data_IF_632810604523
#
_entry.id   IF_632810604523
#
_cell.length_a   1.000
_cell.length_b   1.000
_cell.length_c   1.000
_cell.angle_alpha   90.00
_cell.angle_beta   90.00
_cell.angle_gamma   90.00
#
_symmetry.space_group_name_H-M   'P 1'
#
loop_
_entity.id
_entity.type
_entity.pdbx_description
1 polymer ?
#
# COMPACT_ATOMS: atom_id res chain seq x y z
N UNK A 1 18.49 -17.98 -11.95
CA UNK A 1 18.00 -17.01 -11.05
C UNK A 1 17.16 -17.90 -10.03
N UNK A 2 17.03 -17.14 -9.66
CA UNK A 2 15.32 -17.97 -8.33
C UNK A 2 14.42 -18.29 -9.23
N UNK A 3 13.36 -19.25 -9.24
CA UNK A 3 12.69 -19.68 -10.28
C UNK A 3 11.84 -18.98 -10.24
N UNK A 4 11.03 -18.66 -8.99
CA UNK A 4 9.97 -17.94 -8.40
C UNK A 4 10.09 -16.76 -9.74
N UNK A 5 11.39 -15.84 -9.20
CA UNK A 5 11.68 -14.56 -10.05
C UNK A 5 11.26 -15.00 -11.66
N UNK A 6 11.95 -16.06 -12.12
CA UNK A 6 11.88 -16.50 -13.49
C UNK A 6 10.46 -16.94 -13.92
N UNK A 7 9.81 -17.30 -13.34
CA UNK A 7 8.41 -17.91 -13.42
C UNK A 7 7.46 -16.65 -13.63
N UNK A 8 7.83 -15.78 -12.73
CA UNK A 8 6.95 -14.59 -12.42
C UNK A 8 7.12 -13.28 -13.76
N UNK A 9 8.68 -13.40 -14.49
CA UNK A 9 9.00 -12.49 -14.95
C UNK A 9 8.04 -13.26 -16.51
N UNK A 10 8.14 -14.61 -16.43
CA UNK A 10 7.79 -15.14 -18.02
C UNK A 10 6.11 -15.10 -17.59
N UNK A 11 5.67 -15.01 -16.93
CA UNK A 11 4.30 -14.58 -16.53
C UNK A 11 3.79 -13.44 -17.32
N UNK A 12 4.43 -12.68 -16.20
CA UNK A 12 3.99 -11.21 -16.81
C UNK A 12 4.31 -10.71 -18.38
N UNK A 13 4.98 -11.67 -19.11
CA UNK A 13 5.37 -11.20 -20.36
C UNK A 13 4.52 -11.97 -21.30
N UNK A 14 4.07 -13.32 -20.75
CA UNK A 14 3.54 -13.96 -22.12
C UNK A 14 2.77 -14.96 -21.74
N UNK A 15 1.16 -14.15 -20.85
CA UNK A 15 0.32 -14.23 -20.29
C UNK A 15 -0.71 -12.99 -20.00
N UNK A 16 -1.63 -13.37 -19.84
CA UNK A 16 -3.14 -12.86 -19.24
C UNK A 16 -2.38 -12.08 -17.30
N UNK A 17 -1.25 -11.23 -17.42
CA UNK A 17 -0.62 -11.18 -16.25
C UNK A 17 -1.45 -9.99 -15.33
N UNK A 18 -2.09 -8.78 -16.11
CA UNK A 18 -2.83 -7.92 -15.83
C UNK A 18 -4.14 -7.96 -15.21
N UNK A 19 -4.85 -9.01 -16.28
CA UNK A 19 -6.15 -9.52 -15.54
C UNK A 19 -6.25 -10.21 -14.76
N UNK A 20 -5.53 -11.34 -14.49
CA UNK A 20 -5.28 -11.74 -13.19
C UNK A 20 -4.64 -11.52 -12.19
N UNK A 21 -3.70 -10.06 -12.30
CA UNK A 21 -3.76 -9.15 -10.98
C UNK A 21 -4.96 -8.67 -10.67
N UNK A 22 -5.94 -8.46 -11.62
CA UNK A 22 -7.07 -7.70 -11.40
C UNK A 22 -8.07 -8.16 -10.04
N UNK A 23 -7.56 -9.63 -10.15
CA UNK A 23 -8.17 -10.82 -9.01
C UNK A 23 -7.22 -10.29 -8.00
N UNK A 24 -6.36 -9.98 -7.65
CA UNK A 24 -5.51 -9.73 -6.21
C UNK A 24 -5.50 -8.14 -6.11
N UNK A 25 -5.83 -7.18 -7.18
CA UNK A 25 -5.81 -6.42 -7.17
C UNK A 25 -7.18 -5.32 -7.82
N UNK A 26 -8.39 -5.44 -7.55
CA UNK A 26 -9.21 -4.82 -7.59
C UNK A 26 -9.47 -3.85 -8.43
N UNK A 27 -9.31 -2.90 -9.01
CA UNK A 27 -9.79 -1.44 -9.73
C UNK A 27 -10.78 -1.05 -8.75
N UNK A 28 -11.19 -0.20 -7.70
CA UNK A 28 -12.23 -0.16 -7.07
C UNK A 28 -12.93 0.65 -7.79
N UNK A 29 -14.69 -0.01 -8.37
CA UNK A 29 -15.05 1.04 -9.30
C UNK A 29 -15.45 2.41 -8.26
N UNK A 30 -15.39 3.27 -8.86
CA UNK A 30 -14.98 4.47 -8.46
C UNK A 30 -16.15 5.33 -7.59
N UNK A 31 -15.58 4.66 -6.81
CA UNK A 31 -15.72 5.30 -5.05
C UNK A 31 -16.10 6.66 -5.09
N UNK A 32 -16.94 7.76 -4.88
CA UNK A 32 -16.73 9.03 -4.02
C UNK A 32 -16.48 8.59 -2.56
N UNK A 33 -15.17 9.11 -2.19
CA UNK A 33 -15.02 9.36 -0.43
C UNK A 33 -16.46 10.36 -0.24
N UNK A 34 -16.85 9.75 0.59
CA UNK A 34 -17.79 9.75 1.56
C UNK A 34 -17.60 10.99 2.35
N UNK A 35 -17.64 12.50 2.45
CA UNK A 35 -17.57 13.50 3.20
C UNK A 35 -18.85 13.69 4.16
N UNK A 36 -17.98 13.80 5.40
CA UNK A 36 -18.57 14.12 6.61
C UNK A 36 -19.36 15.44 6.17
N UNK A 37 -20.60 15.45 6.19
CA UNK A 37 -22.03 16.26 6.09
C UNK A 37 -21.30 17.78 6.78
N UNK A 38 -21.36 17.75 8.15
CA UNK A 38 -21.17 18.74 9.27
C UNK A 38 -19.96 19.65 8.82
N UNK A 39 -18.37 18.87 8.29
CA UNK A 39 -17.57 19.85 7.34
C UNK A 39 -17.56 20.44 6.05
N UNK A 40 -18.59 19.55 5.43
CA UNK A 40 -18.94 20.08 4.40
C UNK A 40 -19.68 21.51 4.30
N UNK A 41 -20.91 21.17 5.29
CA UNK A 41 -22.14 22.56 5.43
C UNK A 41 -21.08 23.80 5.98
N UNK A 42 -20.19 23.38 6.84
CA UNK A 42 -19.22 24.39 7.20
C UNK A 42 -18.27 25.21 5.87
N UNK A 43 -17.38 23.88 4.99
CA UNK A 43 -17.19 24.68 4.13
C UNK A 43 -18.17 25.19 3.06
N UNK A 44 -19.00 25.01 2.64
CA UNK A 44 -20.14 25.82 2.28
C UNK A 44 -20.63 27.38 2.40
N UNK A 45 -20.67 27.17 3.94
CA UNK A 45 -20.81 28.57 4.27
C UNK A 45 -19.38 29.24 4.64
N UNK A 46 -18.24 28.81 4.72
CA UNK A 46 -17.27 29.54 4.75
C UNK A 46 -16.92 30.26 3.11
N UNK A 47 -17.25 29.22 2.35
CA UNK A 47 -16.77 29.79 1.02
C UNK A 47 -18.04 30.75 0.28
N UNK A 48 -19.21 30.81 0.85
CA UNK A 48 -19.97 31.53 0.15
C UNK A 48 -20.31 33.09 0.97
N UNK A 49 -19.31 33.16 2.25
CA UNK A 49 -19.27 33.83 3.00
C UNK A 49 -18.05 34.87 2.85
N UNK A 50 -17.10 33.85 1.90
CA UNK A 50 -15.51 34.55 1.46
C UNK A 50 -14.75 34.42 2.70
N UNK A 51 -14.85 33.83 3.51
CA UNK A 51 -14.17 33.78 4.96
C UNK A 51 -12.81 32.48 4.85
N UNK A 52 -11.84 32.57 4.65
CA UNK A 52 -11.07 32.64 4.01
C UNK A 52 -10.22 31.72 5.07
N UNK A 53 -9.98 32.00 6.54
CA UNK A 53 -9.70 31.51 7.45
C UNK A 53 -10.52 30.00 8.27
N UNK A 54 -12.11 30.07 7.71
CA UNK A 54 -12.99 29.25 7.90
C UNK A 54 -12.72 28.29 7.21
N UNK A 55 -12.48 28.97 5.77
CA UNK A 55 -12.33 27.78 4.68
C UNK A 55 -11.67 26.97 4.57
N UNK A 56 -10.40 27.70 4.72
CA UNK A 56 -9.01 26.92 5.09
C UNK A 56 -9.15 25.59 6.35
N UNK A 57 -9.26 26.05 6.95
CA UNK A 57 -9.47 24.89 8.57
C UNK A 57 -10.54 23.83 7.98
N UNK A 58 -11.73 23.86 7.54
CA UNK A 58 -12.76 22.78 7.58
C UNK A 58 -11.82 22.40 5.75
N UNK A 59 -11.37 22.74 5.42
CA UNK A 59 -10.65 21.80 4.15
C UNK A 59 -9.55 20.80 4.68
N UNK A 60 -8.81 21.57 5.02
CA UNK A 60 -7.73 21.18 6.29
C UNK A 60 -8.37 19.23 6.45
N UNK A 61 -9.74 19.67 7.31
CA UNK A 61 -10.03 18.31 8.01
C UNK A 61 -10.46 17.25 7.20
N UNK A 62 -10.83 17.59 6.07
CA UNK A 62 -11.03 16.59 5.12
C UNK A 62 -10.19 15.60 4.31
N UNK A 63 -9.94 14.29 4.63
CA UNK A 63 -8.72 12.81 3.74
C UNK A 63 -8.19 13.64 2.75
N UNK A 64 -9.00 14.54 1.89
CA UNK A 64 -8.09 14.80 0.83
C UNK A 64 -8.76 16.05 0.53
N UNK A 65 -7.20 17.22 0.29
CA UNK A 65 -7.61 18.93 0.09
C UNK A 65 -7.66 18.64 -1.46
N UNK A 66 -8.34 19.71 -1.94
CA UNK A 66 -9.32 19.73 -3.21
C UNK A 66 -7.86 20.87 -4.53
N UNK A 67 -6.85 20.71 -3.74
CA UNK A 67 -5.57 21.46 -5.04
C UNK A 67 -4.33 20.86 -4.35
N UNK A 68 -3.53 20.19 -5.28
CA UNK A 68 -2.40 20.01 -4.51
C UNK A 68 -1.23 21.72 -4.72
N UNK A 69 -0.98 21.93 -3.63
CA UNK A 69 0.04 23.24 -3.09
C UNK A 69 0.83 22.64 -2.41
N UNK A 70 2.35 22.87 -2.31
CA UNK A 70 3.41 22.75 -1.48
C UNK A 70 2.91 22.86 0.14
N UNK A 71 2.61 24.23 0.29
CA UNK A 71 1.64 24.67 1.58
C UNK A 71 0.67 24.34 2.26
N UNK A 72 0.26 23.08 1.90
CA UNK A 72 -1.33 22.52 2.48
C UNK A 72 -0.69 21.56 3.39
N UNK A 73 0.65 20.92 3.63
CA UNK A 73 0.92 19.75 3.94
C UNK A 73 1.67 20.35 5.14
N UNK A 74 1.79 21.31 5.55
CA UNK A 74 2.72 22.38 6.52
C UNK A 74 1.96 23.28 7.54
N UNK A 75 0.50 23.65 6.73
CA UNK A 75 -0.65 24.17 7.34
C UNK A 75 -1.51 23.06 7.94
N UNK A 76 -1.80 21.89 7.88
CA UNK A 76 -1.99 20.59 8.16
C UNK A 76 -1.31 20.01 9.43
N UNK A 77 0.06 20.57 9.07
CA UNK A 77 0.67 19.98 10.41
C UNK A 77 0.69 21.06 11.87
N UNK A 78 1.04 22.16 11.30
CA UNK A 78 0.80 23.65 12.47
C UNK A 78 -0.69 24.32 11.97
N UNK A 79 -1.93 23.98 12.71
CA UNK A 79 -2.88 25.31 12.46
C UNK A 79 -2.55 26.48 12.91
N UNK A 80 -1.68 26.75 13.96
CA UNK A 80 -1.25 28.37 14.12
C UNK A 80 -0.77 28.98 12.65
N UNK A 81 0.04 28.24 11.73
CA UNK A 81 0.48 28.89 10.63
C UNK A 81 -0.51 29.87 9.81
N UNK A 82 -1.73 29.62 10.36
CA UNK A 82 -2.79 29.87 9.17
C UNK A 82 -2.65 31.46 9.31
N UNK A 83 -3.24 31.80 10.71
CA UNK A 83 -3.58 33.19 11.47
C UNK A 83 -1.83 33.51 10.99
N UNK A 84 -0.40 33.35 11.23
CA UNK A 84 1.04 33.50 10.99
C UNK A 84 0.98 34.02 9.39
N UNK A 85 0.62 33.74 8.11
CA UNK A 85 0.87 33.36 6.86
C UNK A 85 -0.75 33.96 6.44
N UNK A 86 -1.38 34.73 6.24
CA UNK A 86 -2.42 35.44 6.04
C UNK A 86 -2.36 35.55 4.43
N UNK A 87 -1.36 36.05 3.48
CA UNK A 87 -1.09 35.97 2.28
C UNK A 87 -1.00 34.48 1.76
N UNK A 88 -0.42 33.99 2.14
CA UNK A 88 -0.29 31.99 2.24
C UNK A 88 -1.61 31.85 1.92
N UNK A 89 -2.81 31.97 2.88
CA UNK A 89 -3.89 31.47 2.86
C UNK A 89 -4.57 32.42 1.82
N UNK A 90 -4.50 33.29 1.79
CA UNK A 90 -5.89 34.28 0.42
C UNK A 90 -5.20 33.72 -0.69
N UNK A 91 -3.73 33.32 -1.21
CA UNK A 91 -3.52 32.51 -2.58
C UNK A 91 -4.13 31.05 -2.54
N UNK A 92 -3.77 30.44 -1.57
CA UNK A 92 -4.49 29.27 -1.18
C UNK A 92 -6.66 29.39 -2.04
N UNK A 93 -6.83 30.28 -0.92
CA UNK A 93 -8.39 30.40 -1.42
C UNK A 93 -8.73 31.19 -2.34
N UNK A 94 -8.37 32.22 -2.99
CA UNK A 94 -8.48 32.75 -4.38
C UNK A 94 -8.07 31.78 -5.48
N UNK A 95 -7.40 30.77 -5.16
CA UNK A 95 -7.56 29.29 -6.66
C UNK A 95 -8.76 28.79 -5.99
N UNK A 96 -9.37 28.31 -4.57
CA UNK A 96 -10.37 27.62 -4.46
C UNK A 96 -12.11 28.62 -4.63
N UNK A 97 -11.80 29.71 -4.69
CA UNK A 97 -12.70 30.51 -5.38
C UNK A 97 -12.98 30.77 -6.58
N UNK A 98 -11.88 30.43 -7.63
CA UNK A 98 -11.71 30.12 -8.86
C UNK A 98 -12.28 29.03 -9.29
N UNK A 99 -11.75 27.96 -8.29
CA UNK A 99 -12.18 26.52 -8.77
C UNK A 99 -13.97 26.26 -8.90
N UNK A 100 -14.50 26.79 -7.63
CA UNK A 100 -15.78 26.82 -7.52
C UNK A 100 -15.98 25.44 -6.41
N UNK A 101 -17.28 25.62 -5.48
CA UNK A 101 -17.65 24.68 -4.54
C UNK A 101 -17.78 23.45 -5.01
N UNK A 102 -18.47 23.00 -6.38
CA UNK A 102 -18.84 21.72 -6.99
C UNK A 102 -17.60 21.21 -7.40
N UNK A 103 -16.28 21.53 -8.10
CA UNK A 103 -15.41 21.00 -8.52
C UNK A 103 -14.36 21.05 -6.57
N UNK A 104 -14.66 21.78 -6.01
CA UNK A 104 -13.99 21.69 -4.79
C UNK A 104 -14.43 20.36 -4.32
N UNK A 105 -15.98 20.02 -4.28
CA UNK A 105 -16.98 18.89 -3.51
C UNK A 105 -15.74 17.46 -4.17
N UNK A 106 -16.42 17.41 -5.47
CA UNK A 106 -15.33 16.61 -6.53
C UNK A 106 -13.91 16.19 -6.40
N UNK A 107 -13.10 17.18 -6.01
CA UNK A 107 -11.90 16.35 -5.95
C UNK A 107 -12.06 16.06 -4.22
N UNK A 108 -12.22 16.78 -3.38
CA UNK A 108 -12.37 16.52 -2.11
C UNK A 108 -12.58 14.80 -2.00
N UNK A 109 -13.81 14.73 -2.67
CA UNK A 109 -14.22 13.47 -2.46
C UNK A 109 -13.97 12.69 -3.44
N UNK A 110 -12.65 12.76 -3.82
CA UNK A 110 -11.81 11.74 -5.30
C UNK A 110 -11.63 10.51 -3.88
N UNK A 111 -11.66 9.15 -4.71
CA UNK A 111 -11.16 8.09 -4.17
C UNK A 111 -9.97 7.86 -3.63
N UNK A 112 -9.60 7.03 -2.61
CA UNK A 112 -7.97 7.15 -2.07
C UNK A 112 -7.09 7.09 -3.02
N UNK A 113 -5.82 7.04 -3.26
CA UNK A 113 -4.97 6.93 -4.53
C UNK A 113 -4.37 4.91 -4.30
N UNK A 114 -5.22 4.78 -5.15
CA UNK A 114 -4.70 3.29 -5.62
C UNK A 114 -3.69 2.46 -5.08
N UNK A 115 -2.63 3.32 -4.83
CA UNK A 115 -1.43 3.07 -4.33
C UNK A 115 -1.47 2.68 -2.75
N UNK A 116 -1.80 3.21 -2.15
CA UNK A 116 -2.86 3.79 -0.45
C UNK A 116 -3.93 2.10 -0.72
N UNK A 117 -4.32 1.32 -1.15
CA UNK A 117 -5.32 0.39 -0.63
C UNK A 117 -4.55 -1.07 -1.35
N UNK A 118 -3.48 -1.18 -2.19
CA UNK A 118 -2.88 -2.19 -1.94
C UNK A 118 -2.50 -3.22 -1.05
N UNK A 119 -1.86 -2.62 0.02
CA UNK A 119 -1.64 -3.72 1.22
C UNK A 119 -3.04 -4.42 1.73
N UNK A 120 -4.00 -3.66 2.19
CA UNK A 120 -5.71 -4.12 2.07
C UNK A 120 -6.06 -5.29 1.07
N UNK A 121 -6.12 -5.00 0.15
CA UNK A 121 -6.40 -5.67 -1.15
C UNK A 121 -5.86 -6.84 -1.29
N UNK A 122 -4.40 -7.35 -0.93
CA UNK A 122 -3.65 -8.37 -0.76
C UNK A 122 -4.40 -9.24 0.21
N UNK A 123 -4.48 -8.65 1.66
CA UNK A 123 -5.26 -9.49 2.33
C UNK A 123 -6.65 -9.98 2.22
N UNK A 124 -7.44 -8.92 1.62
CA UNK A 124 -8.42 -9.58 1.31
C UNK A 124 -9.13 -10.62 0.22
N UNK A 125 -7.59 -10.44 -0.77
CA UNK A 125 -7.41 -11.59 -1.51
C UNK A 125 -7.06 -12.76 -0.45
N UNK A 126 -6.39 -12.90 0.00
CA UNK A 126 -5.53 -14.31 0.76
C UNK A 126 -7.05 -14.67 1.77
N UNK A 127 -8.53 -13.62 2.29
CA UNK A 127 -9.58 -14.15 3.26
C UNK A 127 -10.51 -14.93 1.93
N UNK A 128 -10.06 -15.10 0.60
CA UNK A 128 -11.24 -15.62 -0.52
C UNK A 128 -10.36 -16.58 -0.96
N UNK A 129 -9.57 -17.17 0.30
CA UNK A 129 -9.07 -18.77 -0.28
C UNK A 129 -8.58 -18.79 -1.69
N UNK A 130 -7.91 -17.93 -2.17
CA UNK A 130 -7.12 -17.50 -3.04
C UNK A 130 -5.79 -18.54 -3.25
N UNK A 131 -5.09 -18.46 -2.14
CA UNK A 131 -4.06 -19.68 -1.86
C UNK A 131 -4.50 -21.17 -1.78
N UNK A 132 -5.82 -21.13 -2.14
CA UNK A 132 -6.05 -22.95 -1.01
C UNK A 132 -6.40 -23.19 0.33
N UNK A 133 -5.73 -22.50 1.25
CA UNK A 133 -7.04 -22.72 2.30
C UNK A 133 -6.93 -20.82 3.10
N UNK A 134 -7.86 -21.52 4.32
CA UNK A 134 -8.58 -19.92 4.96
C UNK A 134 -7.26 -19.48 5.71
N UNK A 135 -6.77 -18.10 5.77
CA UNK A 135 -6.38 -17.83 6.83
C UNK A 135 -6.81 -17.64 8.13
N UNK A 136 -6.06 -17.95 9.19
CA UNK A 136 -6.54 -18.13 10.57
C UNK A 136 -5.68 -17.19 11.64
N UNK A 137 -6.88 -16.80 12.71
CA UNK A 137 -6.22 -15.77 13.85
C UNK A 137 -5.47 -16.58 14.54
N UNK A 138 -4.63 -15.92 15.29
CA UNK A 138 -3.45 -15.67 15.74
C UNK A 138 -3.67 -16.77 16.82
N UNK A 139 -4.39 -17.15 17.93
CA UNK A 139 -4.89 -18.33 18.67
C UNK A 139 -4.53 -19.63 17.95
N UNK A 140 -5.55 -19.92 16.80
CA UNK A 140 -5.45 -21.09 16.43
C UNK A 140 -4.13 -21.28 15.74
N UNK A 141 -3.51 -20.58 14.99
CA UNK A 141 -2.48 -19.95 14.42
C UNK A 141 -0.82 -20.52 15.09
N UNK A 142 -0.80 -20.36 16.67
CA UNK A 142 -0.06 -21.11 17.44
C UNK A 142 -0.81 -22.34 18.09
N UNK A 143 -2.01 -22.72 18.39
CA UNK A 143 -2.41 -23.67 18.74
C UNK A 143 -2.45 -24.93 17.85
N UNK A 144 -2.00 -24.83 16.41
CA UNK A 144 -1.62 -26.25 15.26
C UNK A 144 -0.09 -25.82 14.67
N UNK A 145 0.14 -26.68 14.20
CA UNK A 145 1.67 -27.23 13.55
C UNK A 145 0.73 -27.14 12.16
N UNK A 146 -0.28 -27.54 11.38
CA UNK A 146 -0.89 -27.28 10.31
C UNK A 146 -0.25 -26.24 9.26
N UNK A 147 -0.33 -26.42 8.34
CA UNK A 147 -0.33 -25.40 7.13
C UNK A 147 -1.13 -23.80 7.08
N UNK A 148 -0.86 -23.20 7.22
CA UNK A 148 -1.74 -21.87 7.96
C UNK A 148 -1.42 -20.81 7.05
N UNK A 149 -2.08 -19.50 7.06
CA UNK A 149 -1.69 -18.29 6.62
C UNK A 149 -2.71 -17.46 7.92
N UNK A 150 -1.51 -16.52 8.22
CA UNK A 150 -2.14 -15.80 9.60
C UNK A 150 -3.15 -14.30 9.29
N UNK A 151 -4.18 -14.34 9.66
CA UNK A 151 -4.95 -13.15 9.86
C UNK A 151 -4.96 -12.66 10.82
N UNK A 152 -4.16 -11.25 11.39
CA UNK A 152 -4.05 -10.60 12.45
C UNK A 152 -3.61 -9.16 11.93
N UNK A 153 -3.82 -8.25 12.86
CA UNK A 153 -3.59 -6.94 12.71
C UNK A 153 -1.99 -6.89 12.31
N UNK A 154 -1.29 -5.51 11.46
CA UNK A 154 0.02 -5.44 11.80
C UNK A 154 0.75 -5.66 12.79
N UNK A 155 0.40 -4.30 14.16
CA UNK A 155 0.80 -5.09 15.19
C UNK A 155 0.81 -6.23 16.02
N UNK A 156 0.21 -7.04 15.66
CA UNK A 156 -0.05 -8.84 16.26
C UNK A 156 1.25 -9.16 15.15
N UNK A 157 1.25 -9.23 13.91
CA UNK A 157 2.00 -9.91 13.03
C UNK A 157 3.62 -9.62 13.54
N UNK A 158 3.92 -8.59 13.51
CA UNK A 158 4.77 -7.98 14.34
C UNK A 158 4.92 -8.50 15.36
N UNK A 159 4.78 -8.58 16.55
CA UNK A 159 4.28 -8.89 18.13
C UNK A 159 4.90 -10.33 17.62
N UNK A 160 4.50 -11.03 16.58
CA UNK A 160 4.85 -12.63 16.67
C UNK A 160 6.26 -13.17 15.68
N UNK A 161 6.25 -12.09 14.50
CA UNK A 161 7.89 -12.44 14.13
C UNK A 161 8.91 -12.01 15.43
N UNK A 162 8.51 -10.89 15.64
CA UNK A 162 9.39 -9.81 16.78
C UNK A 162 9.50 -11.77 17.35
N UNK A 163 8.83 -11.68 18.60
CA UNK A 163 9.21 -12.74 19.58
C UNK A 163 9.38 -14.42 19.69
N UNK A 164 8.35 -14.84 18.25
CA UNK A 164 8.95 -16.28 17.81
C UNK A 164 9.90 -16.67 16.29
N UNK A 165 9.89 -15.11 15.84
CA UNK A 165 11.16 -15.77 14.27
C UNK A 165 12.30 -14.19 14.64
N UNK A 166 12.54 -13.67 15.96
CA UNK A 166 13.83 -12.84 16.04
C UNK A 166 13.92 -11.90 14.66
N UNK A 167 12.60 -11.07 14.39
CA UNK A 167 12.32 -10.06 13.22
C UNK A 167 12.33 -9.17 13.62
N UNK A 168 13.43 -8.60 14.27
CA UNK A 168 14.51 -6.81 14.72
C UNK A 168 14.15 -5.91 13.55
N UNK A 169 13.19 -6.10 12.67
CA UNK A 169 13.69 -5.13 11.91
C UNK A 169 12.32 -4.17 12.31
N UNK A 170 12.18 -3.12 11.88
CA UNK A 170 10.69 -2.39 12.40
C UNK A 170 9.98 -1.62 11.41
N UNK A 171 9.94 -2.07 9.81
CA UNK A 171 9.08 -2.65 8.72
C UNK A 171 7.81 -3.61 9.28
N UNK A 172 6.87 -3.06 8.74
CA UNK A 172 5.39 -4.25 8.97
C UNK A 172 5.56 -5.23 8.19
N UNK A 173 4.85 -6.58 8.32
CA UNK A 173 4.90 -7.97 7.63
C UNK A 173 3.17 -7.41 7.19
N UNK A 174 3.70 -8.06 5.23
CA UNK A 174 2.28 -7.91 5.07
C UNK A 174 1.49 -9.24 4.55
N UNK A 175 2.60 -10.10 5.33
CA UNK A 175 2.52 -11.98 5.18
C UNK A 175 3.14 -12.58 5.92
N UNK A 176 2.30 -13.80 6.95
CA UNK A 176 2.74 -14.37 7.51
C UNK A 176 2.36 -15.49 7.19
N UNK A 177 2.86 -16.83 7.04
CA UNK A 177 2.56 -18.12 7.22
C UNK A 177 3.63 -19.42 7.49
N UNK A 178 3.12 -20.33 7.83
CA UNK A 178 3.38 -21.38 7.99
C UNK A 178 3.09 -22.71 7.06
N UNK A 179 3.80 -23.28 6.47
CA UNK A 179 3.81 -24.03 5.35
C UNK A 179 5.01 -25.23 5.56
N UNK A 180 4.61 -26.32 5.71
CA UNK A 180 5.05 -27.89 5.18
C UNK A 180 6.44 -27.71 6.68
N UNK A 181 6.47 -27.46 7.97
CA UNK A 181 6.62 -27.15 9.37
C UNK A 181 7.62 -25.71 9.19
N UNK A 182 7.53 -24.98 7.60
CA UNK A 182 8.57 -23.35 7.80
C UNK A 182 8.12 -22.20 7.94
N UNK A 183 8.31 -21.63 8.95
CA UNK A 183 7.78 -19.99 8.68
C UNK A 183 7.75 -19.55 7.73
N UNK A 184 7.33 -18.69 6.81
CA UNK A 184 7.10 -17.75 5.59
C UNK A 184 6.82 -16.72 6.54
N UNK A 185 7.51 -15.77 5.77
CA UNK A 185 7.19 -13.71 6.27
C UNK A 185 7.44 -13.29 4.72
N UNK A 186 6.62 -12.18 4.80
CA UNK A 186 6.73 -11.45 3.45
C UNK A 186 6.25 -9.85 3.58
N UNK A 187 6.78 -9.00 2.80
CA UNK A 187 6.21 -7.97 2.49
C UNK A 187 5.42 -8.23 0.45
N UNK A 188 4.05 -7.12 0.67
CA UNK A 188 3.70 -7.06 -1.04
C UNK A 188 3.09 -5.52 -1.05
N UNK A 189 3.69 -5.52 -2.17
CA UNK A 189 3.98 -4.49 -3.21
C UNK A 189 3.44 -4.62 -4.74
N UNK A 190 2.63 -3.67 -5.24
CA UNK A 190 2.14 -3.67 -6.78
C UNK A 190 2.93 -1.99 -6.75
N UNK A 191 3.90 -2.46 -8.05
CA UNK A 191 4.77 -1.40 -8.42
C UNK A 191 4.44 -0.91 -9.60
N UNK A 192 3.63 -0.08 -9.90
CA UNK A 192 2.51 0.35 -11.20
C UNK A 192 3.35 1.08 -11.81
N UNK A 193 4.48 2.23 -11.49
CA UNK A 193 4.88 3.06 -12.63
C UNK A 193 6.85 3.09 -12.31
N UNK A 194 7.69 3.38 -12.63
CA UNK A 194 8.83 3.75 -11.95
C UNK A 194 9.56 5.14 -11.61
N UNK A 195 9.75 5.46 -10.56
CA UNK A 195 9.99 6.85 -10.01
C UNK A 195 10.28 6.50 -8.38
N UNK A 196 10.53 7.59 -7.96
CA UNK A 196 10.77 8.16 -6.81
C UNK A 196 10.47 7.36 -5.35
N UNK A 197 8.68 7.03 -5.57
CA UNK A 197 7.94 6.62 -4.33
C UNK A 197 7.80 5.19 -4.57
N UNK A 198 8.09 4.74 -5.87
CA UNK A 198 8.01 3.52 -6.47
C UNK A 198 9.41 2.52 -6.16
N UNK A 199 10.32 3.57 -5.94
CA UNK A 199 11.54 2.76 -5.88
C UNK A 199 11.60 2.47 -4.17
N UNK A 200 11.22 3.32 -3.66
CA UNK A 200 11.69 3.42 -1.96
C UNK A 200 10.40 2.15 -1.41
N UNK A 201 9.31 1.89 -2.31
CA UNK A 201 8.43 0.83 -1.95
C UNK A 201 9.50 -0.68 -1.81
N UNK A 202 9.69 -0.61 -3.26
CA UNK A 202 10.68 -1.55 -3.54
C UNK A 202 11.63 -1.91 -2.72
N UNK A 203 12.54 -0.78 -2.30
CA UNK A 203 13.65 -0.99 -1.24
C UNK A 203 12.76 -1.57 0.24
N UNK A 204 11.65 -1.37 0.46
CA UNK A 204 11.00 -1.54 1.41
C UNK A 204 11.19 -3.08 1.59
N UNK A 205 10.32 -3.68 0.45
CA UNK A 205 10.42 -4.90 0.55
C UNK A 205 11.18 -5.73 0.33
N UNK A 206 12.64 -5.01 -0.04
CA UNK A 206 13.90 -5.60 -0.17
C UNK A 206 14.40 -5.45 1.29
N UNK A 207 14.58 -4.92 2.01
CA UNK A 207 15.00 -4.42 3.03
C UNK A 207 14.68 -5.50 4.14
N UNK A 208 13.00 -6.43 4.55
CA UNK A 208 12.55 -7.10 4.65
C UNK A 208 13.07 -8.69 4.17
N UNK A 209 13.36 -8.69 3.04
CA UNK A 209 14.13 -9.92 2.41
C UNK A 209 15.40 -10.20 2.96
N UNK A 210 16.50 -9.20 3.03
CA UNK A 210 17.62 -9.44 3.87
C UNK A 210 17.55 -8.72 4.88
N UNK A 211 17.12 -9.26 5.85
CA UNK A 211 16.34 -8.68 7.44
C UNK A 211 17.26 -10.11 8.05
N UNK A 212 18.23 -10.13 8.82
CA UNK A 212 19.53 -11.02 9.01
C UNK A 212 18.47 -11.41 10.50
N UNK A 213 19.04 -12.54 11.06
CA UNK A 213 18.74 -13.54 12.16
C UNK A 213 16.99 -14.10 12.63
N UNK A 214 16.88 -13.95 11.28
CA UNK A 214 15.11 -13.80 11.04
C UNK A 214 14.78 -15.71 10.97
N UNK A 215 14.21 -16.13 11.59
CA UNK A 215 14.04 -17.72 11.43
C UNK A 215 12.95 -17.83 10.89
N UNK A 216 12.83 -17.96 9.66
CA UNK A 216 11.80 -17.72 9.14
C UNK A 216 12.12 -17.62 7.03
N UNK A 217 11.21 -18.21 6.27
CA UNK A 217 11.50 -18.01 4.77
C UNK A 217 11.34 -16.95 4.15
N UNK A 218 11.74 -15.85 3.88
CA UNK A 218 11.50 -14.09 3.42
C UNK A 218 11.44 -14.20 2.21
N UNK A 219 10.33 -14.00 1.39
CA UNK A 219 9.61 -13.48 0.78
C UNK A 219 9.19 -11.89 0.40
N UNK A 220 9.55 -11.91 -1.15
CA UNK A 220 8.75 -10.25 -1.45
C UNK A 220 7.70 -10.62 -2.62
N UNK A 221 6.70 -10.50 -2.22
CA UNK A 221 5.75 -10.53 -3.29
C UNK A 221 5.43 -9.26 -4.13
N UNK A 222 6.10 -9.19 -5.06
CA UNK A 222 6.35 -8.08 -5.87
C UNK A 222 5.39 -7.96 -7.37
N UNK A 223 4.94 -7.06 -7.45
CA UNK A 223 3.74 -7.27 -8.59
C UNK A 223 4.05 -5.91 -9.56
N UNK A 224 3.99 -6.30 -10.76
CA UNK A 224 3.50 -4.77 -11.71
C UNK A 224 5.33 -4.80 -12.73
N UNK A 225 5.54 -3.50 -12.38
CA UNK A 225 6.84 -3.32 -14.01
C UNK A 225 7.81 -3.32 -13.66
N UNK A 226 8.17 -3.72 -12.32
CA UNK A 226 9.47 -4.38 -12.02
C UNK A 226 9.73 -6.04 -12.80
N UNK A 227 9.12 -6.32 -13.79
CA UNK A 227 8.90 -7.53 -14.32
C UNK A 227 9.12 -7.17 -16.11
N UNK A 228 8.79 -6.70 -16.36
CA UNK A 228 8.72 -5.62 -17.76
C UNK A 228 10.71 -6.00 -18.13
N UNK A 229 10.72 -6.77 -19.45
CA UNK A 229 12.36 -7.47 -19.51
C UNK A 229 12.69 -5.84 -20.10
N UNK A 230 13.68 -5.24 -19.36
CA UNK A 230 14.48 -3.90 -20.44
C UNK A 230 15.43 -3.62 -19.35
N UNK A 231 16.32 -1.79 -19.68
CA UNK A 231 17.09 -1.42 -19.02
C UNK A 231 16.58 -1.14 -17.65
N UNK A 232 15.57 -1.02 -16.99
CA UNK A 232 14.95 -0.46 -15.95
C UNK A 232 16.08 -0.83 -14.40
N UNK A 233 15.45 -0.18 -13.48
CA UNK A 233 16.51 -0.20 -12.36
C UNK A 233 15.66 -1.67 -11.74
N UNK A 234 14.37 -1.71 -11.32
CA UNK A 234 13.94 -2.61 -10.65
C UNK A 234 14.11 -4.36 -11.47
N UNK A 235 13.73 -4.47 -12.88
CA UNK A 235 14.58 -5.70 -13.62
C UNK A 235 15.54 -5.63 -13.56
N UNK A 236 16.39 -4.89 -13.74
CA UNK A 236 17.73 -5.53 -13.32
C UNK A 236 18.51 -6.02 -12.08
N UNK A 237 17.73 -5.30 -10.74
CA UNK A 237 17.76 -5.51 -9.19
C UNK A 237 17.07 -6.48 -8.85
N UNK A 238 16.35 -7.39 -9.55
CA UNK A 238 16.13 -8.53 -9.21
C UNK A 238 16.50 -9.83 -10.14
N UNK A 239 17.03 -9.13 -11.49
CA UNK A 239 18.01 -10.20 -12.16
C UNK A 239 19.40 -9.85 -11.62
N UNK A 240 19.81 -9.57 -11.40
CA UNK A 240 21.32 -9.10 -11.10
C UNK A 240 21.42 -9.47 -9.36
N UNK A 241 21.06 -8.15 -8.70
CA UNK A 241 21.38 -8.33 -7.57
C UNK A 241 20.99 -9.27 -6.01
N UNK A 242 19.83 -9.29 -6.55
CA UNK A 242 18.65 -10.00 -5.93
C UNK A 242 18.11 -11.12 -6.54
N UNK A 243 19.38 -12.09 -7.23
CA UNK A 243 18.63 -13.07 -8.38
C UNK A 243 18.46 -14.00 -7.57
N UNK A 244 19.22 -14.53 -6.35
CA UNK A 244 18.87 -15.52 -5.51
C UNK A 244 18.05 -15.68 -4.40
N UNK A 245 17.28 -14.15 -4.42
CA UNK A 245 16.36 -13.91 -3.49
C UNK A 245 14.91 -14.61 -3.80
N UNK A 246 14.10 -14.77 -2.84
CA UNK A 246 12.69 -15.30 -3.26
C UNK A 246 11.76 -13.95 -3.43
N UNK A 247 12.10 -13.54 -4.75
CA UNK A 247 11.11 -12.69 -5.47
C UNK A 247 10.14 -12.77 -6.66
N UNK A 248 9.01 -12.65 -6.26
CA UNK A 248 7.63 -13.24 -6.72
C UNK A 248 6.60 -12.27 -6.72
N UNK A 249 5.80 -12.53 -7.95
CA UNK A 249 4.48 -12.64 -8.26
C UNK A 249 3.09 -12.88 -7.38
N UNK A 250 2.24 -12.31 -6.57
CA UNK A 250 1.17 -13.02 -6.07
C UNK A 250 0.77 -14.25 -6.82
N UNK A 251 0.94 -14.05 -7.76
CA UNK A 251 0.44 -15.30 -8.50
C UNK A 251 0.55 -16.62 -8.73
N UNK A 252 2.39 -16.57 -8.37
CA UNK A 252 3.17 -18.00 -8.47
C UNK A 252 3.17 -18.38 -6.75
N UNK A 253 2.41 -17.25 -5.72
CA UNK A 253 2.52 -17.41 -4.33
C UNK A 253 1.78 -18.69 -3.55
N UNK A 254 1.14 -19.14 -4.52
CA UNK A 254 0.00 -20.49 -4.09
C UNK A 254 1.14 -21.57 -4.69
N UNK A 255 1.82 -21.76 -5.93
CA UNK A 255 2.45 -22.65 -6.16
C UNK A 255 4.10 -22.82 -5.32
N UNK A 256 4.56 -21.83 -4.94
CA UNK A 256 5.50 -21.46 -4.33
C UNK A 256 5.35 -22.07 -2.55
N UNK A 257 3.89 -21.74 -2.06
CA UNK A 257 3.97 -22.65 -0.68
C UNK A 257 3.88 -23.68 -0.53
N UNK A 258 2.70 -24.35 -1.52
CA UNK A 258 2.73 -26.12 -1.65
C UNK A 258 4.33 -26.61 -1.96
N UNK A 259 4.95 -25.87 -2.56
CA UNK A 259 6.33 -26.68 -2.89
C UNK A 259 7.56 -26.42 -2.13
N UNK A 260 7.58 -25.85 -1.22
CA UNK A 260 8.41 -25.83 -0.02
C UNK A 260 8.98 -26.93 0.55
#
# INVERSE_FOLDING_TARGET
>A
MNRWTELSIEYANQRSYLDDLFHVYPTIPEGIRDIDKEIWANVEKAFIRKDNDALIKELLRLDLFPIKDSYVAYLKRDPSAIGRNPRTVNRICGRLYEMGLDKIFERSSEPKETNRQIGPMFREWLRKKSLGITPIKLSQFIASNDDAILDASDNAMMGFARNNLGYQHEKGLDFIARFKGKYIIGEAKFLTDFGGHQNAQFNDAISTIEAKGVRAIKIAILDGVLYIKGNNKMYKSITTTYKDHNIMSALVLREFLYNL
#
